data_IF_672040967961
#
_entry.id   IF_672040967961
#
_cell.length_a   1.000
_cell.length_b   1.000
_cell.length_c   1.000
_cell.angle_alpha   90.00
_cell.angle_beta   90.00
_cell.angle_gamma   90.00
#
_symmetry.space_group_name_H-M   'P 1'
#
loop_
_entity.id
_entity.type
_entity.pdbx_description
1 polymer ?
#
# COMPACT_ATOMS: atom_id res chain seq x y z
N UNK A 1 3.05 -4.07 6.11
CA UNK A 1 2.68 -4.96 5.15
C UNK A 1 1.69 -4.54 5.04
N UNK A 2 0.40 -5.85 5.64
CA UNK A 2 -0.72 -6.45 5.75
C UNK A 2 -1.53 -5.33 5.07
N UNK A 3 -1.61 -3.88 5.96
CA UNK A 3 -2.67 -3.04 5.14
C UNK A 3 -2.50 -2.38 4.21
N UNK A 4 -1.07 -2.12 3.69
CA UNK A 4 -1.03 -1.89 2.15
C UNK A 4 -0.96 -2.59 1.23
N UNK A 5 -1.22 -4.68 1.35
CA UNK A 5 -1.09 -4.61 0.38
C UNK A 5 -2.75 -5.43 0.45
N UNK A 6 -3.19 -5.19 1.23
CA UNK A 6 -4.95 -4.87 1.13
C UNK A 6 -5.45 -4.18 0.70
N UNK A 7 -5.12 -2.47 0.78
CA UNK A 7 -5.34 -1.46 0.07
C UNK A 7 -5.18 -1.48 -1.04
N UNK A 8 -3.75 -2.28 -1.58
CA UNK A 8 -3.66 -2.17 -3.02
C UNK A 8 -4.82 -2.98 -3.91
N UNK A 9 -4.77 -4.30 -3.21
CA UNK A 9 -6.29 -5.58 -3.65
C UNK A 9 -7.45 -4.39 -3.93
N UNK A 10 -7.83 -4.11 -2.81
CA UNK A 10 -9.28 -3.00 -2.64
C UNK A 10 -8.94 -1.89 -3.72
N UNK A 11 -7.98 -1.30 -4.34
CA UNK A 11 -8.24 -0.28 -5.06
C UNK A 11 -7.98 -0.46 -6.80
N UNK A 12 -7.08 -1.92 -6.63
CA UNK A 12 -6.87 -2.85 -7.90
C UNK A 12 -8.56 -3.36 -7.95
N UNK A 13 -9.18 -3.82 -7.60
CA UNK A 13 -10.35 -4.73 -7.78
C UNK A 13 -11.52 -3.29 -8.03
N UNK A 14 -11.67 -2.56 -7.05
CA UNK A 14 -12.91 -1.21 -7.76
C UNK A 14 -12.18 -0.62 -8.51
N UNK A 15 -10.90 -0.86 -9.42
CA UNK A 15 -10.41 -0.19 -10.43
C UNK A 15 -10.89 -1.29 -12.04
N UNK A 16 -10.98 -2.57 -11.34
CA UNK A 16 -11.46 -3.26 -12.40
C UNK A 16 -13.02 -3.78 -12.61
N UNK A 17 -13.97 -3.15 -10.91
CA UNK A 17 -15.31 -2.97 -11.11
C UNK A 17 -15.54 -1.71 -11.81
N UNK A 18 -14.65 -0.83 -11.98
CA UNK A 18 -15.43 0.59 -12.40
C UNK A 18 -15.54 0.92 -13.81
N UNK A 19 -14.48 -0.17 -14.63
CA UNK A 19 -14.28 -0.22 -15.92
C UNK A 19 -15.55 -0.82 -16.86
N UNK A 20 -16.08 -1.65 -16.15
CA UNK A 20 -17.08 -2.21 -17.15
C UNK A 20 -18.78 -1.48 -16.77
N UNK A 21 -18.76 -0.90 -15.67
CA UNK A 21 -19.52 -0.24 -15.20
C UNK A 21 -19.52 1.28 -15.82
N UNK A 22 -18.79 1.83 -16.44
CA UNK A 22 -18.17 3.00 -16.87
C UNK A 22 -18.62 2.47 -18.63
N UNK A 23 -18.65 1.81 -19.37
CA UNK A 23 -18.74 0.89 -20.09
C UNK A 23 -20.37 0.64 -20.31
N UNK A 24 -20.71 -0.04 -19.73
CA UNK A 24 -21.97 -0.02 -19.47
C UNK A 24 -23.19 1.45 -19.66
N UNK A 25 -22.62 2.15 -18.33
CA UNK A 25 -23.33 3.53 -18.22
C UNK A 25 -23.23 4.19 -19.96
N UNK A 26 -21.96 4.17 -20.20
CA UNK A 26 -21.76 5.01 -21.44
C UNK A 26 -23.03 4.68 -22.53
N UNK A 27 -22.97 2.97 -22.82
CA UNK A 27 -23.96 2.24 -23.69
C UNK A 27 -25.40 2.38 -23.37
N UNK A 28 -25.91 2.80 -21.82
CA UNK A 28 -27.30 2.80 -21.45
C UNK A 28 -27.39 4.51 -21.86
N UNK A 29 -26.22 5.44 -21.82
CA UNK A 29 -26.44 6.65 -22.35
C UNK A 29 -27.24 6.72 -23.36
N UNK A 30 -26.18 6.16 -24.32
CA UNK A 30 -25.85 6.07 -26.01
C UNK A 30 -27.41 6.02 -26.87
N UNK A 31 -27.51 4.37 -25.94
CA UNK A 31 -28.75 3.57 -27.06
C UNK A 31 -29.97 3.82 -26.50
N UNK A 32 -30.12 3.78 -25.01
CA UNK A 32 -31.59 4.48 -24.18
C UNK A 32 -31.64 5.63 -24.00
N UNK A 33 -31.03 6.36 -24.21
CA UNK A 33 -31.07 8.12 -23.75
C UNK A 33 -31.32 8.32 -22.21
N UNK A 34 -30.60 7.19 -21.21
CA UNK A 34 -31.07 7.53 -19.67
C UNK A 34 -29.92 8.86 -19.26
N UNK A 35 -30.62 9.42 -18.99
CA UNK A 35 -29.93 10.95 -18.60
C UNK A 35 -29.33 10.70 -17.37
N UNK A 36 -29.61 9.29 -15.99
CA UNK A 36 -28.88 9.22 -14.80
C UNK A 36 -27.96 8.90 -15.01
N UNK A 37 -27.84 7.99 -16.41
CA UNK A 37 -26.73 7.06 -16.27
C UNK A 37 -25.24 8.47 -16.69
N UNK A 38 -25.25 9.14 -17.19
CA UNK A 38 -24.79 10.34 -17.21
C UNK A 38 -23.97 10.60 -16.00
N UNK A 39 -24.02 10.96 -15.30
CA UNK A 39 -23.96 10.79 -13.65
C UNK A 39 -23.00 10.04 -13.20
N UNK A 40 -23.81 8.78 -13.52
CA UNK A 40 -22.54 7.66 -13.04
C UNK A 40 -21.40 7.52 -13.80
N UNK A 41 -21.52 7.64 -15.00
CA UNK A 41 -20.46 7.98 -15.98
C UNK A 41 -19.52 8.50 -14.87
N UNK A 42 -19.92 10.14 -15.17
CA UNK A 42 -19.18 11.10 -14.39
C UNK A 42 -18.19 10.73 -13.09
N UNK A 43 -19.22 10.13 -12.46
CA UNK A 43 -18.79 9.33 -10.80
C UNK A 43 -17.99 8.82 -11.26
N UNK A 44 -17.91 7.95 -11.60
CA UNK A 44 -17.28 6.29 -12.39
C UNK A 44 -15.52 7.24 -12.96
N UNK A 45 -15.84 8.31 -13.86
CA UNK A 45 -14.57 8.88 -14.13
C UNK A 45 -13.70 9.38 -13.36
N UNK A 46 -14.23 10.46 -12.27
CA UNK A 46 -14.36 10.86 -10.64
C UNK A 46 -13.56 9.84 -10.22
N UNK A 47 -14.00 8.90 -10.01
CA UNK A 47 -13.42 7.76 -8.92
C UNK A 47 -12.41 7.01 -9.51
N UNK A 48 -12.17 6.49 -10.87
CA UNK A 48 -11.07 6.22 -11.42
C UNK A 48 -9.69 7.17 -11.19
N UNK A 49 -9.81 8.62 -11.16
CA UNK A 49 -8.72 9.23 -11.24
C UNK A 49 -8.36 9.36 -9.45
N UNK A 50 -9.39 9.22 -8.28
CA UNK A 50 -9.35 9.09 -7.25
C UNK A 50 -8.61 7.83 -6.82
N UNK A 51 -8.82 6.70 -7.47
CA UNK A 51 -8.38 5.23 -7.33
C UNK A 51 -6.78 5.62 -7.45
N UNK A 52 -6.53 5.99 -8.99
CA UNK A 52 -5.47 6.33 -9.14
C UNK A 52 -4.03 6.74 -8.59
N UNK A 53 -4.74 7.72 -7.95
CA UNK A 53 -3.79 9.08 -6.97
C UNK A 53 -3.74 7.87 -5.46
N UNK A 54 -5.01 7.59 -4.96
CA UNK A 54 -4.65 6.57 -3.73
C UNK A 54 -4.10 4.96 -4.07
N UNK A 55 -3.50 4.37 -5.18
CA UNK A 55 -2.83 3.53 -5.49
C UNK A 55 -1.52 3.79 -5.28
N UNK A 56 -1.23 5.23 -6.00
CA UNK A 56 0.70 5.77 -5.72
C UNK A 56 0.36 6.17 -4.33
N UNK A 57 -0.39 6.79 -3.55
CA UNK A 57 -0.47 6.98 -2.17
C UNK A 57 0.04 5.76 -1.04
N UNK A 58 -0.22 4.17 -2.05
CA UNK A 58 -0.10 3.16 -1.59
C UNK A 58 1.77 2.98 -1.30
N UNK A 59 2.64 3.43 -2.05
CA UNK A 59 3.56 3.64 -1.88
C UNK A 59 4.52 4.19 -1.01
N UNK A 60 3.45 4.87 -0.45
CA UNK A 60 4.10 6.25 0.84
C UNK A 60 3.50 5.02 2.16
N UNK A 61 2.98 4.50 2.13
CA UNK A 61 3.01 3.76 3.04
C UNK A 61 3.68 2.70 3.20
N UNK A 62 4.46 2.28 2.35
CA UNK A 62 4.88 0.84 1.85
C UNK A 62 6.46 1.36 2.47
N UNK A 63 6.85 2.54 2.02
CA UNK A 63 8.19 2.66 2.65
C UNK A 63 8.05 3.56 3.75
N UNK A 64 6.99 4.07 4.86
CA UNK A 64 6.95 4.33 6.02
C UNK A 64 7.12 2.88 6.81
N UNK A 65 6.62 1.86 6.52
CA UNK A 65 6.25 0.47 6.89
C UNK A 65 7.60 -0.86 6.72
N UNK A 66 8.62 -0.06 5.69
CA UNK A 66 10.02 -0.88 5.72
C UNK A 66 10.97 0.18 6.40
N UNK A 67 10.83 1.16 6.56
CA UNK A 67 11.62 1.83 8.06
C UNK A 67 11.73 1.52 9.08
N UNK A 68 9.87 1.75 9.61
CA UNK A 68 9.76 1.21 10.49
C UNK A 68 9.91 0.25 11.04
N UNK A 69 10.28 -1.27 9.91
CA UNK A 69 10.85 -2.33 10.05
C UNK A 69 12.15 -2.28 10.31
N UNK A 70 12.81 -1.60 9.58
CA UNK A 70 14.60 -1.61 9.32
C UNK A 70 14.99 -1.35 11.06
N UNK A 71 14.12 -0.11 11.47
CA UNK A 71 14.55 0.56 12.72
C UNK A 71 14.81 -0.87 14.14
N UNK A 72 13.69 -1.14 14.12
CA UNK A 72 12.92 -2.28 15.25
C UNK A 72 14.35 -3.39 14.77
N UNK A 73 14.13 -3.71 13.47
CA UNK A 73 15.02 -4.68 13.38
C UNK A 73 16.69 -4.41 13.87
N UNK A 74 17.01 -3.15 13.79
CA UNK A 74 18.30 -2.76 14.30
C UNK A 74 18.09 -2.56 16.10
N UNK A 75 16.95 -2.22 16.50
CA UNK A 75 16.90 -1.91 18.02
C UNK A 75 17.15 -3.15 18.84
N UNK A 76 16.27 -4.00 17.87
CA UNK A 76 16.43 -5.19 18.80
C UNK A 76 17.83 -6.18 18.65
N UNK A 77 18.57 -5.88 17.56
CA UNK A 77 20.47 -6.12 17.12
C UNK A 77 20.77 -5.27 18.07
N UNK A 78 20.59 -3.94 18.60
CA UNK A 78 21.40 -3.31 19.33
C UNK A 78 21.30 -4.08 20.96
N UNK A 79 19.92 -4.10 21.25
CA UNK A 79 19.39 -4.53 22.72
C UNK A 79 19.82 -6.33 22.57
N UNK A 80 19.70 -7.29 21.66
CA UNK A 80 20.05 -8.23 21.78
C UNK A 80 22.12 -8.87 21.98
N UNK A 81 22.50 -7.54 22.06
CA UNK A 81 24.77 -7.54 22.51
C UNK A 81 24.37 -7.42 23.76
N UNK A 82 23.92 -8.12 25.02
CA UNK A 82 24.68 -8.13 26.14
C UNK A 82 25.79 -9.40 25.62
N UNK A 83 26.74 -9.49 25.75
CA UNK A 83 28.02 -10.59 25.94
C UNK A 83 28.70 -11.13 24.46
N UNK A 84 29.13 -9.47 24.18
CA UNK A 84 30.40 -9.93 22.87
C UNK A 84 31.94 -8.91 24.37
N UNK A 85 31.44 -8.00 24.53
CA UNK A 85 32.38 -7.47 25.24
C UNK A 85 33.15 -7.76 26.99
N UNK A 86 32.17 -8.88 26.96
CA UNK A 86 33.27 -9.49 28.44
C UNK A 86 33.87 -10.86 28.08
N UNK A 87 33.77 -11.39 26.63
CA UNK A 87 34.82 -12.36 26.40
C UNK A 87 36.12 -11.63 26.13
N UNK A 88 36.12 -10.45 25.73
CA UNK A 88 37.78 -10.13 25.28
C UNK A 88 38.62 -9.71 26.37
N UNK A 89 37.95 -9.08 27.67
CA UNK A 89 38.58 -9.21 28.53
C UNK A 89 39.15 -10.40 29.75
N UNK A 90 38.80 -11.30 29.31
CA UNK A 90 39.10 -12.70 30.10
C UNK A 90 40.15 -13.81 29.32
N UNK A 91 40.87 -13.22 28.52
CA UNK A 91 42.24 -13.91 28.35
C UNK A 91 43.26 -13.32 29.09
N UNK A 92 44.04 -14.31 30.07
CA UNK A 92 44.75 -13.85 31.21
C UNK A 92 46.19 -14.11 30.16
N UNK A 93 46.66 -13.15 30.32
CA UNK A 93 48.34 -13.24 30.23
C UNK A 93 48.58 -14.16 30.54
N UNK A 94 49.61 -15.35 29.73
CA UNK A 94 50.32 -16.47 30.13
C UNK A 94 51.51 -16.13 29.79
N UNK A 95 52.04 -15.95 31.25
CA UNK A 95 53.46 -15.36 31.05
C UNK A 95 54.34 -16.66 30.80
#
# INVERSE_FOLDING_TARGET
>A
GRLSYYLKILFTSLYVLSTPILVASFLLYWRKCITWAYDVFALCEYSGVFLNICFHGCAFFDIRYKVTFSVRKIEDAIQNEPTKQQQVEAIPEKH
#
